data_IF_022287221887
#
_entry.id   IF_022287221887
#
_cell.length_a   1.000
_cell.length_b   1.000
_cell.length_c   1.000
_cell.angle_alpha   90.00
_cell.angle_beta   90.00
_cell.angle_gamma   90.00
#
_symmetry.space_group_name_H-M   'P 1'
#
loop_
_entity.id
_entity.type
_entity.pdbx_description
1 polymer ?
#
# COMPACT_ATOMS: atom_id res chain seq x y z
N UNK A 1 1.94 -12.92 35.38
CA UNK A 1 3.15 -11.98 36.29
C UNK A 1 4.46 -12.97 35.87
N UNK A 2 4.73 -13.95 35.47
CA UNK A 2 5.68 -14.62 34.55
C UNK A 2 6.05 -15.01 33.38
N UNK A 3 4.76 -15.28 32.87
CA UNK A 3 4.24 -15.17 31.37
C UNK A 3 4.74 -13.48 30.76
N UNK A 4 4.39 -12.46 31.60
CA UNK A 4 4.26 -11.54 31.10
C UNK A 4 5.89 -10.95 31.31
N UNK A 5 6.48 -11.71 32.08
CA UNK A 5 7.86 -10.57 32.36
C UNK A 5 8.76 -11.68 31.39
N UNK A 6 8.70 -12.91 30.91
CA UNK A 6 9.00 -13.50 29.94
C UNK A 6 9.04 -12.86 28.55
N UNK A 7 7.64 -12.39 27.77
CA UNK A 7 7.60 -11.50 27.02
C UNK A 7 8.24 -10.38 26.94
N UNK A 8 8.38 -9.63 28.37
CA UNK A 8 9.05 -8.45 28.02
C UNK A 8 10.47 -8.70 27.89
N UNK A 9 11.06 -9.98 28.44
CA UNK A 9 12.31 -10.24 28.14
C UNK A 9 12.48 -10.31 26.70
N UNK A 10 12.03 -11.49 26.42
CA UNK A 10 11.81 -12.05 24.18
C UNK A 10 11.73 -10.48 23.91
N UNK A 11 10.74 -9.69 24.27
CA UNK A 11 10.77 -8.59 23.47
C UNK A 11 12.33 -7.62 23.20
N UNK A 12 12.62 -7.33 24.35
CA UNK A 12 14.23 -7.19 24.79
C UNK A 12 15.50 -7.99 23.83
N UNK A 13 15.47 -9.10 24.29
CA UNK A 13 16.14 -9.68 23.02
C UNK A 13 15.89 -9.93 21.63
N UNK A 14 14.88 -9.57 21.14
CA UNK A 14 14.23 -9.17 19.87
C UNK A 14 14.83 -8.40 19.06
N UNK A 15 14.65 -7.55 19.87
CA UNK A 15 14.93 -5.76 19.51
C UNK A 15 16.77 -6.02 19.04
N UNK A 16 17.50 -6.53 20.02
CA UNK A 16 19.17 -6.61 19.80
C UNK A 16 18.94 -7.57 18.33
N UNK A 17 18.40 -8.36 18.10
CA UNK A 17 18.43 -9.09 16.94
C UNK A 17 18.40 -8.80 15.16
N UNK A 18 17.44 -7.22 15.74
CA UNK A 18 17.46 -6.31 14.50
C UNK A 18 18.32 -5.88 14.15
N UNK A 19 18.42 -6.71 12.31
CA UNK A 19 19.37 -6.29 10.92
C UNK A 19 20.62 -7.10 11.49
N UNK A 20 20.50 -8.11 12.21
CA UNK A 20 21.44 -9.32 12.01
C UNK A 20 21.02 -10.27 10.50
N UNK A 21 22.26 -10.47 10.21
CA UNK A 21 22.59 -11.84 8.99
C UNK A 21 21.96 -13.04 9.58
N UNK A 22 21.13 -13.52 8.95
CA UNK A 22 20.72 -15.16 8.64
C UNK A 22 22.03 -15.66 8.03
N UNK A 23 21.83 -16.87 9.29
CA UNK A 23 22.91 -17.70 8.45
C UNK A 23 22.34 -19.11 8.89
N UNK A 24 22.94 -19.80 7.87
CA UNK A 24 22.27 -21.61 7.68
C UNK A 24 23.13 -21.96 8.33
N UNK A 25 22.87 -22.72 9.41
CA UNK A 25 23.63 -23.57 10.79
C UNK A 25 24.81 -21.61 11.13
N UNK A 26 25.98 -22.13 11.89
CA UNK A 26 26.59 -20.93 12.35
C UNK A 26 27.94 -20.62 11.66
N UNK A 27 27.96 -20.85 10.06
CA UNK A 27 28.94 -20.60 8.72
C UNK A 27 28.62 -19.83 7.78
N UNK A 28 27.20 -20.22 7.21
CA UNK A 28 27.15 -20.02 5.65
C UNK A 28 25.61 -18.62 5.99
N UNK A 29 26.07 -17.36 5.31
CA UNK A 29 24.90 -16.28 5.42
C UNK A 29 24.05 -16.87 4.08
N UNK A 30 22.80 -16.88 4.36
CA UNK A 30 21.88 -16.59 3.29
C UNK A 30 21.37 -15.48 2.54
N UNK A 31 21.72 -15.67 1.39
CA UNK A 31 21.04 -14.38 0.84
C UNK A 31 19.43 -14.52 -0.17
N UNK A 32 19.04 -13.61 -0.57
CA UNK A 32 17.88 -13.28 -1.08
C UNK A 32 17.78 -14.10 -2.65
N UNK A 33 17.03 -14.56 -2.62
CA UNK A 33 16.98 -15.75 -3.63
C UNK A 33 17.56 -17.11 -3.46
N UNK A 34 18.03 -17.24 -2.61
CA UNK A 34 18.40 -18.61 -2.40
C UNK A 34 16.89 -20.16 -1.82
N UNK A 35 17.08 -21.03 -2.30
CA UNK A 35 16.22 -21.73 -2.28
C UNK A 35 16.99 -22.44 -0.83
N UNK A 36 15.49 -22.64 0.05
CA UNK A 36 16.03 -22.82 1.89
C UNK A 36 14.86 -23.94 2.06
N UNK A 37 15.41 -25.00 2.98
CA UNK A 37 14.49 -25.74 3.64
C UNK A 37 14.13 -25.65 4.80
N UNK A 38 12.89 -25.32 5.33
CA UNK A 38 12.06 -24.98 6.54
C UNK A 38 12.34 -26.70 7.66
N UNK A 39 13.16 -26.82 8.31
CA UNK A 39 12.80 -27.92 9.40
C UNK A 39 12.66 -27.45 11.18
N UNK A 40 11.61 -27.58 11.37
CA UNK A 40 11.06 -28.01 12.86
C UNK A 40 11.68 -28.68 13.83
N UNK A 41 12.39 -28.21 14.71
CA UNK A 41 13.16 -28.81 15.26
C UNK A 41 12.52 -29.75 16.31
N UNK A 42 11.44 -29.69 16.95
CA UNK A 42 10.86 -30.90 17.11
C UNK A 42 10.49 -31.95 16.39
N UNK A 43 9.87 -32.24 15.19
CA UNK A 43 9.57 -32.58 14.57
C UNK A 43 10.27 -33.53 13.44
N UNK A 44 11.78 -33.02 12.79
CA UNK A 44 12.83 -33.49 12.14
C UNK A 44 12.29 -33.92 10.79
N UNK A 45 11.28 -33.10 10.55
CA UNK A 45 10.73 -33.60 9.08
C UNK A 45 10.36 -32.30 8.51
N UNK A 46 10.81 -32.22 7.14
CA UNK A 46 10.76 -30.26 6.49
C UNK A 46 9.64 -29.56 6.42
N UNK A 47 9.13 -29.04 6.19
CA UNK A 47 7.94 -28.16 5.70
C UNK A 47 7.73 -28.66 3.78
N UNK A 48 6.48 -28.98 3.72
CA UNK A 48 6.42 -29.39 2.36
C UNK A 48 5.06 -28.66 2.16
N UNK A 49 4.53 -28.77 0.98
CA UNK A 49 3.63 -28.43 0.41
C UNK A 49 2.95 -29.22 -0.30
N UNK A 50 1.97 -29.89 0.08
CA UNK A 50 1.08 -31.09 -0.51
C UNK A 50 0.44 -30.82 -1.55
N UNK A 51 0.33 -32.06 -2.74
CA UNK A 51 -0.89 -31.95 -3.32
C UNK A 51 -2.65 -32.05 -2.90
N UNK A 52 -2.60 -31.99 -1.71
CA UNK A 52 -3.68 -32.06 -0.85
C UNK A 52 -4.81 -31.15 -0.98
N UNK A 53 -6.08 -31.02 -1.80
CA UNK A 53 -6.66 -29.75 -1.83
C UNK A 53 -7.66 -29.79 -0.61
N UNK A 54 -8.10 -28.70 -0.34
CA UNK A 54 -9.16 -28.76 0.95
C UNK A 54 -10.59 -28.72 0.45
N UNK A 55 -11.45 -29.53 0.68
CA UNK A 55 -12.38 -29.78 0.67
C UNK A 55 -13.34 -28.30 0.79
N UNK A 56 -13.34 -27.26 1.20
CA UNK A 56 -14.18 -26.03 1.93
C UNK A 56 -13.11 -25.07 0.82
N UNK A 57 -11.71 -25.45 0.41
CA UNK A 57 -11.30 -24.16 -0.75
C UNK A 57 -10.58 -24.64 -1.79
N UNK A 58 -11.23 -24.46 -2.67
CA UNK A 58 -10.93 -25.03 -4.19
C UNK A 58 -9.69 -24.58 -4.90
N UNK A 59 -8.72 -25.60 -5.25
CA UNK A 59 -7.53 -24.84 -5.51
C UNK A 59 -5.90 -24.17 -4.26
N UNK A 60 -6.54 -24.65 -2.92
CA UNK A 60 -5.72 -24.26 -1.56
C UNK A 60 -5.21 -25.87 -1.59
N UNK A 61 -4.07 -25.67 -1.46
CA UNK A 61 -3.46 -26.87 -1.16
C UNK A 61 -2.41 -26.91 0.70
N UNK A 62 -3.01 -28.37 1.20
CA UNK A 62 -2.39 -28.37 2.28
C UNK A 62 -0.89 -27.88 2.52
N UNK A 63 -0.35 -27.71 3.84
CA UNK A 63 0.71 -27.91 4.32
C UNK A 63 1.05 -28.60 5.22
N UNK A 64 2.05 -29.09 4.94
CA UNK A 64 2.50 -30.48 6.46
C UNK A 64 4.04 -30.57 6.32
N UNK A 65 4.27 -31.44 7.24
CA UNK A 65 5.39 -31.82 7.52
C UNK A 65 5.76 -33.70 7.47
N UNK A 66 6.22 -33.48 5.99
CA UNK A 66 7.16 -35.08 5.58
C UNK A 66 8.28 -34.68 4.69
N UNK A 67 8.98 -36.25 4.62
CA UNK A 67 10.34 -36.43 3.93
C UNK A 67 10.43 -35.96 2.63
N UNK A 68 10.39 -34.82 1.97
CA UNK A 68 9.96 -34.45 0.80
C UNK A 68 10.78 -33.06 0.72
N UNK A 69 11.09 -33.58 -0.87
CA UNK A 69 12.07 -32.28 -1.35
C UNK A 69 11.65 -30.82 -1.66
N UNK A 70 11.07 -30.28 -1.01
CA UNK A 70 10.35 -29.05 -1.46
C UNK A 70 11.53 -27.92 -0.75
N UNK A 71 11.65 -26.96 -1.88
CA UNK A 71 12.39 -25.60 -1.73
C UNK A 71 11.69 -24.52 -1.28
N UNK A 72 12.09 -23.67 -0.51
CA UNK A 72 11.19 -22.77 -0.37
C UNK A 72 12.26 -21.34 -1.13
N UNK A 73 11.71 -20.74 -1.87
CA UNK A 73 12.15 -19.02 -2.04
C UNK A 73 12.14 -18.26 -1.42
N UNK A 74 13.01 -17.38 -0.88
CA UNK A 74 12.48 -16.06 -0.10
C UNK A 74 13.34 -14.90 -0.91
N UNK A 75 12.07 -14.16 -0.89
CA UNK A 75 12.24 -12.81 -1.74
C UNK A 75 11.95 -11.71 -0.41
N UNK A 76 13.10 -10.77 -1.11
CA UNK A 76 13.13 -9.39 -0.34
C UNK A 76 12.28 -8.68 -0.51
N UNK A 77 11.13 -8.51 0.43
CA UNK A 77 9.60 -7.20 0.51
C UNK A 77 10.52 -5.84 0.68
N UNK A 78 11.13 -6.08 1.50
CA UNK A 78 11.84 -4.53 2.51
C UNK A 78 12.60 -5.11 3.21
N UNK A 79 14.02 -3.83 2.71
CA UNK A 79 14.97 -3.52 3.89
C UNK A 79 14.88 -3.80 5.31
N UNK A 80 15.66 -3.68 6.37
CA UNK A 80 15.86 -3.91 7.72
C UNK A 80 15.35 -2.32 7.88
N UNK A 81 16.86 -1.59 6.69
CA UNK A 81 17.27 -0.27 7.06
C UNK A 81 16.24 0.68 6.95
N UNK A 82 15.26 0.00 6.05
CA UNK A 82 14.27 1.08 5.45
C UNK A 82 12.66 0.81 6.13
N UNK A 83 12.84 0.20 7.38
CA UNK A 83 11.22 -0.44 7.84
C UNK A 83 11.51 0.53 9.18
N UNK A 84 11.65 2.21 9.23
CA UNK A 84 11.66 2.94 10.14
C UNK A 84 10.03 3.09 10.22
N UNK A 85 9.26 3.35 11.84
CA UNK A 85 8.06 3.43 11.84
C UNK A 85 7.70 4.68 11.79
N UNK A 86 8.15 5.37 11.47
CA UNK A 86 7.82 6.93 11.44
C UNK A 86 8.17 7.22 9.53
N UNK A 87 8.38 6.05 9.15
CA UNK A 87 8.32 6.76 7.24
C UNK A 87 7.17 5.65 6.90
N UNK A 88 6.42 6.17 5.42
CA UNK A 88 4.96 5.37 4.85
C UNK A 88 6.12 4.37 4.29
N UNK A 89 5.47 3.48 4.53
CA UNK A 89 6.33 2.15 3.64
C UNK A 89 5.11 1.19 2.79
N UNK A 90 5.53 0.68 1.94
CA UNK A 90 4.82 -0.59 1.44
C UNK A 90 4.04 -1.52 2.04
N UNK A 91 2.97 -1.95 1.88
CA UNK A 91 1.87 -2.33 3.32
C UNK A 91 1.84 -1.71 4.22
N UNK A 92 1.79 -0.85 4.22
CA UNK A 92 1.11 0.43 5.32
C UNK A 92 -0.76 0.77 4.66
N UNK A 93 -1.17 0.90 5.93
CA UNK A 93 -2.78 0.68 5.37
C UNK A 93 -2.74 1.95 5.69
N UNK A 94 -3.31 3.05 4.98
CA UNK A 94 -3.62 4.52 5.47
C UNK A 94 -4.86 4.99 5.49
N UNK A 95 -5.41 5.86 5.60
CA UNK A 95 -6.62 7.12 5.13
C UNK A 95 -6.48 8.44 4.98
N UNK A 96 -6.57 8.65 3.23
CA UNK A 96 -6.46 9.70 2.56
C UNK A 96 -7.18 11.13 3.11
N UNK A 97 -6.85 11.68 3.87
CA UNK A 97 -7.44 13.23 3.80
C UNK A 97 -7.44 14.54 3.48
N UNK A 98 -8.13 14.92 2.99
CA UNK A 98 -8.28 16.32 2.05
C UNK A 98 -8.17 17.23 3.08
N UNK A 99 -7.26 18.04 3.44
CA UNK A 99 -7.60 19.31 3.83
C UNK A 99 -8.04 20.27 3.77
N UNK A 100 -8.18 20.84 2.58
CA UNK A 100 -9.21 21.96 2.32
C UNK A 100 -10.77 22.05 2.92
N UNK A 101 -11.14 20.61 1.82
CA UNK A 101 -12.29 20.49 2.38
C UNK A 101 -12.78 19.38 3.52
N UNK A 102 -11.91 19.05 4.49
CA UNK A 102 -11.82 18.35 5.58
C UNK A 102 -12.68 17.17 5.16
N UNK A 103 -12.42 15.99 4.16
CA UNK A 103 -13.21 14.92 3.75
C UNK A 103 -12.26 14.02 3.35
N UNK A 104 -12.75 12.41 3.98
CA UNK A 104 -11.95 11.21 3.67
C UNK A 104 -12.13 11.07 2.08
N UNK A 105 -11.11 10.56 1.48
CA UNK A 105 -11.38 9.81 0.00
C UNK A 105 -11.89 8.12 0.87
N UNK A 106 -12.72 8.20 0.00
CA UNK A 106 -13.34 6.80 0.22
C UNK A 106 -13.55 6.01 -1.37
N UNK A 107 -13.43 4.43 -1.41
CA UNK A 107 -14.28 4.21 -2.42
C UNK A 107 -15.37 3.14 -1.76
N UNK A 108 -16.38 3.42 -2.65
CA UNK A 108 -18.20 2.62 -2.57
C UNK A 108 -18.56 2.28 -3.60
N UNK A 109 -19.73 1.39 -3.67
CA UNK A 109 -20.24 1.13 -4.84
C UNK A 109 -21.52 1.88 -4.65
N UNK A 110 -21.63 2.55 -5.92
CA UNK A 110 -22.88 3.78 -6.13
C UNK A 110 -23.30 3.42 -7.52
N UNK A 111 -24.52 2.64 -7.60
CA UNK A 111 -25.45 1.99 -8.82
C UNK A 111 -24.82 0.80 -9.51
N UNK A 112 -24.25 -0.01 -8.66
CA UNK A 112 -23.68 -1.44 -9.31
C UNK A 112 -22.19 -1.00 -9.36
N UNK A 113 -21.88 0.10 -9.23
CA UNK A 113 -20.46 0.61 -9.80
C UNK A 113 -19.98 1.13 -8.73
N UNK A 114 -18.15 0.65 -8.84
CA UNK A 114 -17.34 1.20 -7.70
C UNK A 114 -16.81 2.64 -8.26
N UNK A 115 -16.80 3.49 -7.08
CA UNK A 115 -16.77 4.92 -7.46
C UNK A 115 -15.98 4.89 -5.87
N UNK A 116 -14.75 6.25 -6.14
CA UNK A 116 -13.52 7.22 -5.63
C UNK A 116 -13.90 8.14 -5.32
N UNK A 117 -14.14 8.96 -4.40
CA UNK A 117 -14.94 9.95 -4.15
C UNK A 117 -14.59 10.72 -2.63
N UNK A 118 -14.75 11.73 -2.38
CA UNK A 118 -14.68 12.98 -0.97
C UNK A 118 -15.79 12.76 -0.66
N UNK A 119 -15.80 12.29 0.95
CA UNK A 119 -17.08 11.58 1.48
C UNK A 119 -17.29 12.40 2.45
N UNK A 120 -18.51 13.32 2.55
CA UNK A 120 -19.21 14.59 3.44
C UNK A 120 -19.71 13.49 4.64
N UNK A 121 -19.49 13.82 5.50
CA UNK A 121 -19.83 13.21 7.20
C UNK A 121 -20.40 14.47 7.46
N UNK A 122 -21.95 13.85 8.45
CA UNK A 122 -22.68 14.63 9.62
C UNK A 122 -21.98 14.76 10.55
N UNK A 123 -20.36 14.70 10.87
CA UNK A 123 -20.02 14.66 12.06
C UNK A 123 -19.07 15.99 12.66
N UNK A 124 -18.92 16.48 13.76
CA UNK A 124 -18.72 18.11 14.26
C UNK A 124 -16.99 17.68 13.36
N UNK A 125 -16.43 17.03 13.41
CA UNK A 125 -14.95 17.10 13.30
C UNK A 125 -14.95 15.70 12.33
N UNK A 126 -14.35 15.96 10.88
CA UNK A 126 -14.55 15.14 9.80
C UNK A 126 -13.65 13.66 10.27
N UNK A 127 -12.22 14.47 11.01
CA UNK A 127 -10.88 13.37 11.29
C UNK A 127 -11.63 12.24 12.23
N UNK A 128 -13.00 12.70 12.85
CA UNK A 128 -13.43 11.59 14.18
C UNK A 128 -14.11 10.56 12.91
N UNK A 129 -14.35 10.34 11.83
CA UNK A 129 -14.82 10.04 11.17
C UNK A 129 -14.24 8.59 10.84
N UNK A 130 -14.68 6.99 11.35
CA UNK A 130 -14.02 5.97 10.74
C UNK A 130 -15.02 4.91 10.28
N UNK A 131 -14.38 4.99 8.65
CA UNK A 131 -14.64 4.00 8.07
C UNK A 131 -13.81 3.05 7.45
N UNK A 132 -14.42 1.72 7.01
CA UNK A 132 -13.44 0.61 6.53
C UNK A 132 -13.05 0.98 4.93
N UNK A 133 -13.94 1.71 4.59
CA UNK A 133 -14.06 2.29 2.81
C UNK A 133 -13.16 3.61 2.95
N UNK A 134 -12.56 3.81 3.71
CA UNK A 134 -11.24 4.85 3.61
C UNK A 134 -9.84 4.21 4.50
N UNK A 135 -10.26 3.21 3.95
CA UNK A 135 -8.53 2.30 3.91
C UNK A 135 -7.78 1.92 2.87
N UNK A 136 -6.72 2.52 2.61
CA UNK A 136 -5.61 2.36 1.60
C UNK A 136 -4.20 1.57 1.61
N UNK A 137 -4.15 0.57 1.16
CA UNK A 137 -3.22 -0.24 1.32
C UNK A 137 -2.11 0.35 0.14
N UNK A 138 -0.50 1.08 0.51
CA UNK A 138 0.18 1.33 -0.14
C UNK A 138 1.15 0.23 -0.45
N UNK A 139 0.98 -0.16 -2.37
CA UNK A 139 1.79 -0.94 -2.79
C UNK A 139 3.15 -0.20 -3.60
N UNK A 140 3.95 -0.72 -3.43
CA UNK A 140 5.49 0.04 -4.13
C UNK A 140 5.64 -0.68 -5.45
N UNK A 141 6.10 -0.06 -6.37
CA UNK A 141 6.47 -0.71 -7.64
C UNK A 141 7.99 -1.18 -7.45
N UNK A 142 7.93 -2.43 -7.65
CA UNK A 142 9.48 -3.16 -7.42
C UNK A 142 10.59 -2.65 -8.26
N UNK A 143 9.81 -2.01 -9.43
CA UNK A 143 11.15 -1.60 -10.89
C UNK A 143 11.39 -0.04 -10.83
N UNK A 144 11.01 0.07 -9.73
CA UNK A 144 11.61 2.18 -9.49
C UNK A 144 13.31 2.49 -10.34
N UNK A 145 13.84 1.78 -10.97
CA UNK A 145 14.96 1.67 -11.23
C UNK A 145 14.90 1.29 -12.79
N UNK A 146 14.08 1.23 -13.09
CA UNK A 146 13.61 0.77 -14.96
C UNK A 146 13.61 2.17 -15.96
N UNK A 147 12.65 2.88 -15.17
CA UNK A 147 11.76 4.02 -15.80
C UNK A 147 11.98 5.50 -16.01
N UNK A 148 13.36 5.57 -15.01
CA UNK A 148 13.65 6.94 -15.29
C UNK A 148 14.19 7.36 -16.74
N UNK A 149 13.65 6.71 -17.74
CA UNK A 149 14.42 7.09 -19.08
C UNK A 149 12.80 7.17 -19.97
N UNK A 150 12.27 9.33 -19.54
CA UNK A 150 11.43 9.46 -20.97
C UNK A 150 10.11 9.17 -21.42
N UNK A 151 9.38 10.20 -21.02
CA UNK A 151 8.08 9.61 -22.08
C UNK A 151 7.89 11.47 -22.18
N UNK A 152 8.21 12.00 -23.25
CA UNK A 152 7.47 13.49 -23.64
C UNK A 152 6.65 13.65 -24.44
N UNK A 153 5.42 13.75 -24.00
CA UNK A 153 3.83 15.02 -24.56
C UNK A 153 3.87 14.03 -25.82
N UNK A 154 2.28 13.80 -25.84
CA UNK A 154 1.42 14.86 -27.12
C UNK A 154 -0.12 15.25 -26.95
N UNK A 155 -0.73 16.17 -27.04
CA UNK A 155 -0.87 16.73 -26.78
C UNK A 155 -2.74 16.84 -27.21
N UNK A 156 -4.16 15.78 -26.32
CA UNK A 156 -5.23 15.88 -26.69
C UNK A 156 -5.92 16.43 -25.22
N UNK A 157 -7.17 17.38 -25.17
CA UNK A 157 -7.74 17.52 -24.65
C UNK A 157 -8.91 16.60 -23.90
N UNK A 158 -8.04 15.67 -23.18
CA UNK A 158 -8.76 14.67 -22.12
C UNK A 158 -9.43 14.82 -21.30
N UNK A 159 -10.78 15.15 -20.80
CA UNK A 159 -11.52 15.22 -19.54
C UNK A 159 -11.04 13.47 -18.45
N UNK A 160 -9.94 13.27 -17.43
CA UNK A 160 -9.61 12.09 -17.17
C UNK A 160 -10.68 12.23 -15.43
N UNK A 161 -11.09 11.01 -14.81
CA UNK A 161 -11.61 10.68 -14.10
C UNK A 161 -11.05 9.66 -12.94
N UNK A 162 -11.14 9.99 -11.68
CA UNK A 162 -10.38 8.85 -11.22
C UNK A 162 -11.66 7.85 -11.24
N UNK A 163 -10.91 6.35 -11.18
CA UNK A 163 -11.81 4.83 -11.30
C UNK A 163 -11.18 4.05 -10.70
N UNK A 164 -11.68 3.28 -9.60
CA UNK A 164 -11.31 2.42 -9.34
C UNK A 164 -11.21 1.12 -9.93
N UNK A 165 -9.56 0.50 -10.39
CA UNK A 165 -9.35 -0.40 -11.28
C UNK A 165 -9.40 -1.82 -10.28
N UNK A 166 -9.72 -2.75 -11.07
CA UNK A 166 -9.29 -4.38 -10.35
C UNK A 166 -8.22 -5.26 -10.27
N UNK A 167 -7.71 -4.53 -11.42
CA UNK A 167 -6.03 -5.15 -11.57
C UNK A 167 -5.03 -4.09 -11.30
N UNK A 168 -4.29 -4.47 -10.10
CA UNK A 168 -3.22 -2.90 -10.12
C UNK A 168 -1.98 -2.82 -10.77
N UNK A 169 -2.28 -3.86 -12.03
CA UNK A 169 -0.80 -4.31 -12.66
C UNK A 169 -0.54 -2.87 -13.56
N UNK A 170 -1.82 -2.21 -13.95
CA UNK A 170 -1.78 -1.41 -15.21
C UNK A 170 -1.13 0.32 -14.81
N UNK A 171 -0.15 0.81 -15.80
CA UNK A 171 0.81 1.55 -15.18
C UNK A 171 -0.44 3.48 -15.09
N UNK A 172 -1.50 3.06 -15.70
CA UNK A 172 -2.82 4.01 -15.03
C UNK A 172 -2.82 4.04 -13.69
N UNK A 173 -3.11 3.19 -13.28
CA UNK A 173 -3.19 2.81 -11.50
C UNK A 173 -1.60 3.63 -10.80
N UNK A 174 -0.88 4.13 -11.36
CA UNK A 174 0.45 4.72 -10.60
C UNK A 174 0.07 6.11 -10.26
N UNK A 175 0.66 6.58 -8.57
CA UNK A 175 0.44 7.84 -8.39
C UNK A 175 2.17 8.33 -8.05
N UNK A 176 2.31 8.94 -8.16
CA UNK A 176 3.49 9.96 -7.38
C UNK A 176 3.18 10.82 -6.22
N UNK A 177 3.95 10.62 -4.90
CA UNK A 177 3.41 11.18 -4.02
C UNK A 177 4.58 12.39 -3.77
N UNK A 178 3.83 13.75 -4.19
CA UNK A 178 4.87 14.57 -3.85
C UNK A 178 4.72 15.37 -2.74
N UNK A 179 5.66 15.57 -1.84
CA UNK A 179 5.55 16.07 -0.40
C UNK A 179 5.93 17.53 -0.66
N UNK A 180 4.92 18.24 0.19
CA UNK A 180 4.79 19.75 -0.04
C UNK A 180 5.55 20.58 1.17
N UNK A 181 6.50 20.06 1.83
CA UNK A 181 8.02 20.65 2.65
C UNK A 181 9.15 20.18 1.35
N UNK A 182 10.13 21.62 1.53
CA UNK A 182 10.79 21.81 1.01
C UNK A 182 11.88 20.37 1.77
N UNK A 183 11.82 19.05 1.51
CA UNK A 183 13.10 18.15 1.80
C UNK A 183 14.00 17.46 0.07
N UNK A 184 14.61 17.35 -0.13
CA UNK A 184 15.32 16.86 -1.11
C UNK A 184 14.71 15.70 -1.61
N UNK A 185 14.83 15.89 -3.39
CA UNK A 185 14.27 14.93 -4.24
C UNK A 185 13.90 13.55 -3.42
N UNK A 186 14.35 12.86 -3.12
CA UNK A 186 14.90 11.58 -2.60
C UNK A 186 14.94 11.63 -1.30
N UNK A 187 13.92 12.02 -0.81
CA UNK A 187 13.59 11.76 0.81
C UNK A 187 12.61 11.36 0.58
N UNK A 188 12.90 10.29 2.06
CA UNK A 188 11.06 8.98 2.13
C UNK A 188 10.50 10.51 2.88
N UNK A 189 9.20 9.66 2.84
CA UNK A 189 7.86 10.52 3.37
C UNK A 189 7.66 9.90 4.48
N UNK A 190 7.62 10.94 5.08
CA UNK A 190 7.03 11.22 6.74
C UNK A 190 5.80 10.54 7.11
N UNK A 191 5.08 9.85 7.91
CA UNK A 191 4.14 9.63 8.01
C UNK A 191 3.09 10.55 8.75
N UNK A 192 1.71 11.09 8.38
CA UNK A 192 0.95 11.78 9.05
C UNK A 192 1.38 13.39 8.36
N UNK A 193 2.37 13.22 6.79
CA UNK A 193 2.85 14.66 6.29
C UNK A 193 1.72 14.83 5.10
N UNK A 194 1.29 15.77 4.58
CA UNK A 194 1.00 16.81 3.13
C UNK A 194 1.48 16.23 2.12
N UNK A 195 0.83 15.96 1.32
CA UNK A 195 1.52 15.25 0.17
C UNK A 195 0.74 15.59 -0.96
N UNK A 196 0.69 15.93 -1.84
CA UNK A 196 -0.02 15.96 -3.55
C UNK A 196 0.06 14.75 -4.10
N UNK A 197 -0.74 14.48 -4.90
CA UNK A 197 -0.92 12.97 -5.78
C UNK A 197 -0.37 13.57 -7.14
N UNK A 198 0.26 13.02 -8.03
CA UNK A 198 0.64 13.25 -9.62
C UNK A 198 -0.03 11.95 -10.11
N UNK A 199 -0.77 12.04 -11.31
CA UNK A 199 -0.77 10.35 -12.10
C UNK A 199 0.03 10.66 -12.66
N UNK A 200 1.45 9.42 -12.97
CA UNK A 200 2.48 9.28 -13.52
C UNK A 200 1.62 9.24 -15.12
N UNK A 201 1.00 8.42 -15.58
CA UNK A 201 0.38 8.18 -16.93
C UNK A 201 -0.20 9.55 -17.69
N UNK A 202 -0.84 10.38 -17.06
CA UNK A 202 -1.35 10.99 -17.79
C UNK A 202 -0.45 12.97 -17.58
N UNK A 203 0.16 12.36 -16.41
CA UNK A 203 1.22 13.73 -15.87
C UNK A 203 0.53 14.90 -15.32
N UNK A 204 -1.03 14.64 -14.74
CA UNK A 204 -1.89 15.49 -14.18
C UNK A 204 -1.56 15.42 -12.68
N UNK A 205 -2.32 16.05 -11.86
CA UNK A 205 -2.56 16.65 -10.77
C UNK A 205 -3.93 16.17 -9.81
N UNK A 206 -4.31 15.44 -8.99
CA UNK A 206 -5.43 15.18 -8.49
C UNK A 206 -5.83 16.61 -7.90
N UNK A 207 -7.60 17.00 -8.40
CA UNK A 207 -7.89 18.18 -7.92
C UNK A 207 -9.49 16.98 -6.93
N UNK A 208 -9.55 17.98 -5.80
CA UNK A 208 -10.91 17.98 -5.37
C UNK A 208 -11.88 18.51 -5.93
N UNK A 209 -13.18 18.31 -6.56
CA UNK A 209 -14.19 18.99 -6.71
C UNK A 209 -15.73 19.30 -5.82
N UNK A 210 -16.23 20.39 -6.14
CA UNK A 210 -17.18 20.41 -5.35
C UNK A 210 -18.70 19.83 -6.22
N UNK A 211 -18.21 18.74 -7.34
CA UNK A 211 -19.67 18.28 -8.11
C UNK A 211 -19.83 17.02 -7.74
N UNK A 212 -21.02 16.95 -6.80
CA UNK A 212 -21.40 15.29 -6.38
C UNK A 212 -21.38 14.37 -7.61
N UNK A 213 -21.29 12.91 -7.15
CA UNK A 213 -21.73 12.02 -8.15
C UNK A 213 -23.31 11.54 -7.96
N UNK A 214 -23.41 11.68 -7.01
CA UNK A 214 -25.10 11.24 -6.43
C UNK A 214 -26.00 12.57 -6.58
N UNK A 215 -26.24 13.32 -7.10
CA UNK A 215 -27.44 14.53 -7.67
C UNK A 215 -28.76 14.04 -7.55
N UNK A 216 -28.87 12.87 -7.69
CA UNK A 216 -30.15 12.40 -7.48
C UNK A 216 -30.69 11.84 -5.98
N UNK A 217 -29.78 12.23 -4.98
CA UNK A 217 -30.28 11.65 -3.71
C UNK A 217 -30.78 13.35 -3.14
N UNK A 218 -31.72 13.39 -2.10
CA UNK A 218 -32.12 14.46 -1.11
C UNK A 218 -30.62 15.29 -0.60
N UNK A 219 -29.44 14.46 -0.66
CA UNK A 219 -28.45 14.83 0.27
C UNK A 219 -27.00 14.37 -0.17
N UNK A 220 -26.29 14.87 -1.13
CA UNK A 220 -25.80 14.39 -2.25
C UNK A 220 -24.20 14.47 -0.85
N UNK A 221 -23.80 13.62 -0.66
CA UNK A 221 -22.32 13.05 0.34
C UNK A 221 -21.19 12.63 -1.06
N UNK A 222 -21.47 12.90 -2.12
CA UNK A 222 -20.02 12.20 -2.95
C UNK A 222 -19.86 12.74 -3.55
N UNK A 223 -18.36 13.43 -3.01
CA UNK A 223 -18.13 14.90 -4.04
C UNK A 223 -16.86 13.90 -4.95
N UNK A 224 -16.75 14.54 -6.25
CA UNK A 224 -16.43 13.77 -7.12
C UNK A 224 -14.63 14.34 -7.32
N UNK A 225 -13.72 13.60 -7.29
CA UNK A 225 -12.28 13.65 -7.42
C UNK A 225 -11.91 13.50 -8.77
N UNK A 226 -10.80 14.67 -9.14
CA UNK A 226 -10.84 14.91 -10.99
C UNK A 226 -9.10 14.99 -11.45
N UNK A 227 -8.27 14.34 -11.97
CA UNK A 227 -7.09 15.11 -12.62
C UNK A 227 -7.48 15.76 -13.36
N UNK A 228 -7.04 17.35 -13.02
CA UNK A 228 -6.99 18.45 -13.91
C UNK A 228 -5.79 18.61 -14.17
N UNK A 229 -5.17 18.67 -15.50
CA UNK A 229 -4.37 19.33 -16.57
C UNK A 229 -4.70 20.94 -15.61
N UNK A 230 -3.80 21.77 -15.45
CA UNK A 230 -3.47 23.16 -14.28
C UNK A 230 -4.11 23.96 -15.70
N UNK A 231 -5.33 23.93 -15.56
CA UNK A 231 -5.92 25.52 -16.35
C UNK A 231 -6.53 26.12 -15.43
N UNK A 232 -6.38 26.22 -14.16
CA UNK A 232 -6.94 27.92 -13.39
C UNK A 232 -5.83 28.66 -13.79
N UNK A 233 -6.53 29.46 -15.11
CA UNK A 233 -5.60 30.86 -14.95
C UNK A 233 -6.47 31.55 -13.91
N UNK A 234 -5.78 31.73 -12.59
CA UNK A 234 -5.81 32.64 -11.69
C UNK A 234 -4.46 33.95 -11.67
N UNK A 235 -5.36 35.09 -12.28
CA UNK A 235 -4.56 35.96 -12.03
C UNK A 235 -4.24 36.33 -10.84
N UNK A 236 -3.25 36.95 -10.58
CA UNK A 236 -3.08 38.20 -8.96
C UNK A 236 -3.97 38.82 -8.91
#
# INVERSE_FOLDING_TARGET
HAADLEKKQNETENKKLLGTVIQYGNVIQVVIGDKVVLNPVNAGQPLHASSHQLVDNPGCNEVNSVNCNTSWKIVLFMKWSDNKDDILKGGDVVRLFHAEQEKFLTCDEHRKKQHVFLRTTGRQSATSATSSKALWEVEMDPDQDADRRGLHNTSEKMAYSLVSVPEGNDISSIFELDPTTLRGGDSLVPRNSYVRLRHLCTNTWVHSTNIPIDKEEEKPVMLKVSPARCSVHGTI
#
